data_IF_167400688457
#
_entry.id   IF_167400688457
#
_cell.length_a   1.000
_cell.length_b   1.000
_cell.length_c   1.000
_cell.angle_alpha   90.00
_cell.angle_beta   90.00
_cell.angle_gamma   90.00
#
_symmetry.space_group_name_H-M   'P 1'
#
loop_
_entity.id
_entity.type
_entity.pdbx_description
1 polymer ?
#
# COMPACT_ATOMS: atom_id res chain seq x y z
N UNK A 1 -10.89 -19.74 13.24
CA UNK A 1 -9.39 -20.09 12.27
C UNK A 1 -7.89 -18.88 12.18
N UNK A 2 -7.50 -19.38 13.10
CA UNK A 2 -6.51 -18.80 13.77
C UNK A 2 -5.11 -18.14 12.47
N UNK A 3 -4.68 -17.06 12.52
CA UNK A 3 -3.39 -16.74 11.25
C UNK A 3 -2.31 -17.66 10.81
N UNK A 4 -2.15 -18.80 11.73
CA UNK A 4 -1.66 -19.99 12.19
C UNK A 4 -1.78 -20.75 10.81
N UNK A 5 -3.53 -21.56 11.18
CA UNK A 5 -4.14 -22.27 9.84
C UNK A 5 -4.20 -21.59 8.42
N UNK A 6 -4.22 -20.71 8.77
CA UNK A 6 -4.14 -19.92 7.00
C UNK A 6 -3.17 -20.05 6.73
N UNK A 7 -1.92 -20.17 7.14
CA UNK A 7 -0.77 -20.00 6.64
C UNK A 7 -0.40 -21.13 6.34
N UNK A 8 -0.73 -22.62 7.22
CA UNK A 8 -0.56 -23.59 6.85
C UNK A 8 -0.79 -24.37 5.48
N UNK A 9 -2.32 -23.79 5.64
CA UNK A 9 -3.30 -24.21 4.51
C UNK A 9 -2.94 -23.29 3.04
N UNK A 10 -2.53 -22.48 3.36
CA UNK A 10 -1.42 -21.76 2.26
C UNK A 10 -0.38 -22.36 1.73
N UNK A 11 0.38 -23.03 2.40
CA UNK A 11 1.42 -23.38 1.93
C UNK A 11 1.56 -24.94 1.59
N UNK A 12 0.31 -25.37 1.93
CA UNK A 12 -0.28 -26.81 1.25
C UNK A 12 -0.32 -26.29 0.24
N UNK A 13 -1.29 -25.35 -0.36
CA UNK A 13 -2.13 -25.25 -2.09
C UNK A 13 -0.81 -24.33 -2.62
N UNK A 14 -0.11 -23.48 -2.60
CA UNK A 14 0.75 -22.33 -2.88
C UNK A 14 2.28 -22.42 -2.59
N UNK A 15 2.95 -23.15 -1.60
CA UNK A 15 4.18 -23.41 -1.16
C UNK A 15 4.85 -24.21 -2.18
N UNK A 16 6.02 -24.43 -2.37
CA UNK A 16 7.26 -25.10 -3.07
C UNK A 16 7.10 -26.45 -2.83
N UNK A 17 6.12 -26.44 -1.74
CA UNK A 17 5.95 -28.17 -1.46
C UNK A 17 4.42 -28.45 -1.47
N UNK A 18 3.79 -27.72 -2.63
CA UNK A 18 2.25 -27.74 -2.97
C UNK A 18 2.21 -29.50 -3.31
N UNK A 19 0.95 -30.14 -3.10
CA UNK A 19 1.01 -31.03 -4.13
C UNK A 19 0.20 -30.92 -5.29
N UNK A 20 1.25 -31.64 -6.07
CA UNK A 20 0.55 -31.83 -7.26
C UNK A 20 -0.49 -33.06 -7.51
N UNK A 21 -1.77 -33.00 -8.55
CA UNK A 21 -2.25 -33.68 -9.19
C UNK A 21 -1.60 -34.81 -10.14
N UNK A 22 -0.80 -36.36 -9.78
CA UNK A 22 -0.82 -37.52 -10.69
C UNK A 22 -0.95 -37.43 -12.06
N UNK A 23 -1.99 -36.68 -12.47
CA UNK A 23 -2.54 -36.57 -13.81
C UNK A 23 -2.55 -35.30 -14.24
N UNK A 24 -1.47 -34.63 -13.70
CA UNK A 24 -0.84 -33.43 -14.20
C UNK A 24 -2.15 -32.43 -14.35
N UNK A 25 -3.01 -31.90 -13.47
CA UNK A 25 -3.98 -30.95 -13.83
C UNK A 25 -3.63 -29.70 -12.64
N UNK A 26 -2.42 -29.75 -12.68
CA UNK A 26 -1.84 -29.18 -11.19
C UNK A 26 -2.43 -29.21 -9.67
N UNK A 27 -2.05 -28.55 -8.96
CA UNK A 27 -2.17 -28.03 -7.05
C UNK A 27 -3.15 -28.73 -7.20
N UNK A 28 -3.11 -29.30 -5.46
CA UNK A 28 -4.45 -29.84 -5.13
C UNK A 28 -5.20 -29.12 -3.90
N UNK A 29 -6.15 -28.84 -3.95
CA UNK A 29 -6.54 -27.83 -3.03
C UNK A 29 -6.94 -28.84 -1.63
N UNK A 30 -7.31 -27.60 -0.48
CA UNK A 30 -7.25 -28.30 0.51
C UNK A 30 -8.86 -28.04 0.75
N UNK A 31 -9.69 -29.25 1.36
CA UNK A 31 -11.14 -29.71 1.82
C UNK A 31 -10.95 -29.80 2.55
N UNK A 32 -11.82 -29.76 3.66
CA UNK A 32 -12.74 -30.65 5.12
C UNK A 32 -12.90 -31.98 4.80
N UNK A 33 -12.57 -32.84 5.29
CA UNK A 33 -12.59 -34.06 5.16
C UNK A 33 -12.78 -34.97 6.72
N UNK A 34 -14.18 -35.30 7.31
CA UNK A 34 -14.20 -35.88 8.32
C UNK A 34 -13.82 -37.40 9.01
N UNK A 35 -13.35 -37.66 7.57
CA UNK A 35 -12.85 -39.26 7.73
C UNK A 35 -11.50 -39.15 7.63
N UNK A 36 -10.55 -38.13 7.05
CA UNK A 36 -9.24 -37.60 7.05
C UNK A 36 -8.19 -37.60 8.64
N UNK A 37 -7.45 -38.45 9.04
CA UNK A 37 -6.74 -38.30 10.61
C UNK A 37 -6.50 -36.83 10.71
N UNK A 38 -6.64 -35.60 10.04
CA UNK A 38 -6.40 -34.30 10.93
C UNK A 38 -8.08 -33.32 10.07
N UNK A 39 -9.04 -34.31 9.54
CA UNK A 39 -10.24 -33.27 9.02
C UNK A 39 -10.17 -32.68 7.70
N UNK A 40 -8.83 -33.29 7.22
CA UNK A 40 -8.09 -32.10 6.19
C UNK A 40 -8.01 -33.38 5.16
N UNK A 41 -8.30 -32.91 3.82
CA UNK A 41 -7.75 -33.61 2.43
C UNK A 41 -7.10 -32.73 1.37
N UNK A 42 -6.38 -32.76 0.43
CA UNK A 42 -5.93 -32.34 -0.92
C UNK A 42 -6.67 -33.55 -1.79
N UNK A 43 -7.82 -32.24 -2.53
CA UNK A 43 -8.13 -32.62 -3.45
C UNK A 43 -8.06 -32.03 -5.05
N UNK A 44 -7.90 -33.01 -5.72
CA UNK A 44 -8.35 -32.37 -7.31
C UNK A 44 -9.60 -31.74 -7.92
N UNK A 45 -9.67 -30.51 -8.35
CA UNK A 45 -11.37 -30.08 -8.41
C UNK A 45 -11.52 -30.96 -9.64
N UNK A 46 -10.36 -31.67 -10.63
CA UNK A 46 -11.15 -31.79 -11.78
C UNK A 46 -10.92 -33.11 -11.59
N UNK A 47 -10.00 -34.56 -11.52
CA UNK A 47 -10.34 -35.71 -11.31
C UNK A 47 -10.52 -36.05 -10.10
N UNK A 48 -10.76 -35.85 -9.09
CA UNK A 48 -10.98 -36.46 -7.70
C UNK A 48 -10.29 -37.10 -7.13
N UNK A 49 -9.03 -37.11 -7.56
CA UNK A 49 -7.64 -37.20 -6.61
C UNK A 49 -7.53 -36.54 -5.21
N UNK A 50 -7.76 -37.39 -4.61
CA UNK A 50 -7.61 -36.96 -2.91
C UNK A 50 -6.37 -37.58 -2.25
N UNK A 51 -5.37 -37.03 -1.73
CA UNK A 51 -4.83 -37.52 -0.44
C UNK A 51 -5.30 -37.33 0.87
N UNK A 52 -5.26 -38.37 1.75
CA UNK A 52 -5.36 -37.47 3.22
C UNK A 52 -4.44 -36.97 3.90
N UNK A 53 -4.87 -35.32 4.62
CA UNK A 53 -3.44 -34.90 5.33
C UNK A 53 -3.21 -35.91 6.52
N UNK A 54 -2.42 -36.05 6.82
CA UNK A 54 -2.02 -36.56 8.39
C UNK A 54 -1.52 -35.70 8.78
N UNK A 55 -0.47 -36.11 10.09
CA UNK A 55 0.22 -35.11 10.94
C UNK A 55 1.09 -34.88 10.83
N UNK A 56 2.01 -35.96 9.87
CA UNK A 56 3.47 -35.49 9.15
C UNK A 56 3.74 -34.86 7.87
N UNK A 57 2.08 -34.61 6.94
CA UNK A 57 1.79 -33.94 5.87
C UNK A 57 1.62 -32.01 6.74
N UNK A 58 1.28 -31.75 7.51
CA UNK A 58 0.72 -30.96 8.34
C UNK A 58 1.97 -30.54 9.07
N UNK A 59 3.13 -31.61 9.55
CA UNK A 59 4.17 -30.81 10.13
C UNK A 59 5.32 -30.74 9.06
N UNK A 60 5.51 -30.98 7.78
CA UNK A 60 5.81 -30.75 6.88
C UNK A 60 5.68 -29.59 6.05
N UNK A 61 4.43 -29.07 6.05
CA UNK A 61 3.79 -27.79 5.80
C UNK A 61 4.21 -26.91 6.59
N UNK A 62 3.99 -26.77 7.93
CA UNK A 62 4.28 -25.46 9.29
C UNK A 62 5.54 -25.63 8.96
N UNK A 63 6.69 -26.75 8.80
CA UNK A 63 7.73 -26.61 8.56
C UNK A 63 8.69 -25.56 7.40
N UNK A 64 8.35 -25.88 6.32
CA UNK A 64 7.52 -25.74 5.07
C UNK A 64 7.24 -24.11 5.42
N UNK A 65 5.77 -23.60 6.00
CA UNK A 65 5.63 -22.10 6.05
C UNK A 65 6.33 -21.53 7.16
N UNK A 66 6.91 -22.21 7.91
CA UNK A 66 7.85 -21.33 8.89
C UNK A 66 9.56 -21.10 7.79
N UNK A 67 9.91 -21.87 7.53
CA UNK A 67 10.95 -21.53 6.26
C UNK A 67 10.66 -20.29 4.94
N UNK A 68 9.51 -20.23 4.55
CA UNK A 68 9.02 -19.10 3.99
C UNK A 68 9.27 -18.06 4.60
N UNK A 69 10.25 -17.21 4.89
CA UNK A 69 10.34 -15.96 5.40
C UNK A 69 9.39 -15.28 4.74
N UNK A 70 8.37 -14.47 5.59
CA UNK A 70 7.47 -13.20 5.25
C UNK A 70 7.66 -12.51 4.07
N UNK A 71 7.42 -13.18 2.58
CA UNK A 71 7.24 -12.06 1.49
C UNK A 71 7.66 -11.00 1.75
N UNK A 72 9.13 -9.94 1.71
CA UNK A 72 9.00 -8.72 2.40
C UNK A 72 7.70 -8.09 1.94
N UNK A 73 6.72 -7.74 2.85
CA UNK A 73 5.80 -6.97 1.81
C UNK A 73 6.46 -5.57 1.08
N UNK A 74 6.19 -5.89 -0.41
CA UNK A 74 7.04 -4.67 -0.72
C UNK A 74 7.03 -3.16 -0.05
N UNK A 75 8.02 -3.14 0.33
CA UNK A 75 7.94 -1.52 1.01
C UNK A 75 7.95 -0.77 0.17
N UNK A 76 7.35 0.83 -0.05
CA UNK A 76 8.15 1.61 -0.84
C UNK A 76 9.37 2.22 -0.24
N UNK A 77 10.12 2.33 -1.22
CA UNK A 77 11.48 3.20 -0.73
C UNK A 77 11.70 4.18 -1.85
N UNK A 78 12.16 5.00 -1.36
CA UNK A 78 13.40 6.04 -2.15
C UNK A 78 13.87 5.53 -2.81
N UNK A 79 14.86 6.55 -3.85
CA UNK A 79 16.20 5.78 -4.60
C UNK A 79 17.29 5.52 -3.77
N UNK A 80 17.56 6.32 -2.67
CA UNK A 80 18.45 6.06 -1.61
C UNK A 80 18.29 4.86 -0.80
N UNK A 81 17.37 3.93 -0.97
CA UNK A 81 16.77 2.98 0.03
C UNK A 81 16.08 3.33 0.89
N UNK A 82 16.25 4.38 1.70
CA UNK A 82 15.37 5.05 2.61
C UNK A 82 13.66 5.02 2.84
N UNK A 83 13.64 4.53 3.92
CA UNK A 83 11.97 4.37 3.83
C UNK A 83 11.58 5.94 3.96
N UNK A 84 10.32 6.74 3.07
CA UNK A 84 10.00 7.46 2.91
C UNK A 84 9.16 8.20 4.07
N UNK A 85 9.32 9.37 5.04
CA UNK A 85 8.56 9.35 5.95
C UNK A 85 7.19 9.70 6.09
N UNK A 86 6.59 8.97 6.68
CA UNK A 86 4.78 9.15 6.80
C UNK A 86 4.54 7.97 5.62
N UNK A 87 5.66 6.69 5.83
CA UNK A 87 4.68 5.92 4.99
C UNK A 87 3.70 4.97 6.40
N UNK A 88 2.15 5.13 5.63
CA UNK A 88 1.42 4.01 6.39
C UNK A 88 1.48 2.49 6.14
N UNK A 89 0.65 1.75 7.06
CA UNK A 89 0.33 0.03 6.66
C UNK A 89 -0.13 -0.02 5.46
N UNK A 90 -0.91 0.67 4.94
CA UNK A 90 -1.76 0.78 3.45
C UNK A 90 -0.79 0.96 2.32
N UNK A 91 0.57 0.96 2.64
CA UNK A 91 1.68 1.67 1.32
C UNK A 91 1.60 3.25 0.97
N UNK A 92 0.44 3.85 1.51
CA UNK A 92 0.63 5.35 1.30
C UNK A 92 1.93 5.86 1.62
N UNK A 93 2.05 6.94 0.85
CA UNK A 93 3.07 7.96 1.78
C UNK A 93 2.05 9.01 2.26
N UNK A 94 2.36 9.87 3.16
CA UNK A 94 1.97 11.20 3.71
C UNK A 94 3.03 12.03 3.05
N UNK A 95 2.18 13.20 2.09
CA UNK A 95 3.00 13.88 2.12
C UNK A 95 2.80 15.08 2.36
N UNK A 96 3.75 15.52 3.10
CA UNK A 96 3.99 17.61 3.73
C UNK A 96 3.29 18.37 2.79
N UNK A 97 2.77 19.53 2.87
CA UNK A 97 2.88 20.84 2.88
C UNK A 97 1.75 21.29 1.86
N UNK A 98 0.38 20.36 1.63
CA UNK A 98 -0.68 20.67 0.58
C UNK A 98 -1.82 20.54 1.25
N UNK A 99 -2.46 21.56 1.68
CA UNK A 99 -4.25 21.14 1.66
C UNK A 99 -4.85 21.51 0.40
N UNK A 100 -5.81 20.70 -0.18
CA UNK A 100 -6.66 20.91 -1.15
C UNK A 100 -7.70 21.27 -1.15
N UNK A 101 -7.85 22.80 -1.31
CA UNK A 101 -10.10 23.63 -1.89
C UNK A 101 -10.23 23.16 -2.63
N UNK A 102 -10.84 22.51 -3.05
CA UNK A 102 -11.35 22.00 -4.26
C UNK A 102 -10.09 21.59 -5.60
N UNK A 103 -9.87 22.61 -6.32
CA UNK A 103 -9.29 22.39 -8.02
C UNK A 103 -7.92 23.35 -7.19
N UNK A 104 -7.46 23.86 -5.78
CA UNK A 104 -6.38 24.49 -5.33
C UNK A 104 -5.99 24.10 -4.52
N UNK A 105 -4.59 23.82 -4.74
CA UNK A 105 -3.97 23.53 -3.61
C UNK A 105 -3.17 24.56 -3.15
N UNK A 106 -3.04 24.75 -1.95
CA UNK A 106 -2.82 25.53 -0.99
C UNK A 106 -1.80 25.34 -0.05
N UNK A 107 -0.69 26.12 0.05
CA UNK A 107 0.07 25.10 1.27
C UNK A 107 -0.03 25.03 2.74
N UNK A 108 -0.31 24.15 3.14
CA UNK A 108 -0.55 24.37 4.70
C UNK A 108 0.21 25.15 5.68
N UNK A 109 1.75 25.33 5.32
CA UNK A 109 2.37 26.35 6.06
C UNK A 109 2.02 27.98 5.83
N UNK A 110 1.74 27.56 4.65
CA UNK A 110 0.64 29.38 4.47
C UNK A 110 -0.61 29.55 5.25
N UNK A 111 -1.11 28.60 5.51
CA UNK A 111 -2.12 28.32 6.35
C UNK A 111 -2.33 29.00 7.52
N UNK A 112 -1.06 27.91 8.35
CA UNK A 112 -0.44 28.00 9.57
C UNK A 112 -0.03 29.67 10.07
N UNK A 113 0.70 30.19 9.11
CA UNK A 113 1.28 32.13 8.86
C UNK A 113 0.23 32.42 9.13
N UNK A 114 -0.97 32.67 8.16
CA UNK A 114 -1.89 33.11 8.05
C UNK A 114 -2.63 33.36 9.05
N UNK A 115 -3.41 32.01 9.80
CA UNK A 115 -3.93 31.75 11.47
C UNK A 115 -3.37 32.46 12.21
N UNK A 116 -2.13 32.34 12.42
CA UNK A 116 -1.08 32.96 13.70
C UNK A 116 -1.08 34.79 13.38
N UNK A 117 -1.35 35.27 12.14
CA UNK A 117 -1.57 36.95 11.67
C UNK A 117 -2.58 36.99 12.55
N UNK A 118 -3.61 36.05 11.99
CA UNK A 118 -4.97 36.76 12.05
C UNK A 118 -5.72 36.74 13.43
N UNK A 119 -4.87 35.71 14.35
CA UNK A 119 -5.13 35.53 15.47
C UNK A 119 -4.76 36.67 16.33
N UNK A 120 -3.47 37.05 16.17
CA UNK A 120 -2.94 38.37 16.99
C UNK A 120 -2.89 40.02 16.58
N UNK A 121 -3.47 39.73 15.12
CA UNK A 121 -4.23 41.13 14.76
C UNK A 121 -4.81 42.49 15.68
N UNK A 122 -6.00 41.36 16.24
CA UNK A 122 -6.80 42.35 17.35
C UNK A 122 -5.88 42.52 18.56
N UNK A 123 -4.76 42.59 19.14
CA UNK A 123 -3.71 41.71 20.41
C UNK A 123 -3.06 43.60 20.52
N UNK A 124 -2.05 42.97 19.56
CA UNK A 124 -1.33 44.45 19.24
C UNK A 124 -0.72 44.55 17.61
N UNK A 125 -0.12 46.04 17.51
CA UNK A 125 -0.06 45.97 15.78
C UNK A 125 1.43 45.64 15.31
N UNK A 126 2.57 45.25 16.37
CA UNK A 126 4.07 44.44 16.06
C UNK A 126 3.53 42.61 16.30
N UNK A 127 2.53 41.83 17.31
CA UNK A 127 2.62 40.55 17.10
C UNK A 127 1.83 39.90 16.15
N UNK A 128 1.83 40.54 14.91
CA UNK A 128 1.30 39.97 13.36
C UNK A 128 2.56 39.98 12.95
N UNK A 129 3.65 39.99 13.25
CA UNK A 129 4.83 40.29 12.31
C UNK A 129 5.85 39.49 12.76
N UNK A 130 5.44 39.10 14.02
CA UNK A 130 6.29 38.00 14.88
C UNK A 130 5.48 36.55 15.29
N UNK A 131 4.26 36.53 15.17
CA UNK A 131 3.29 35.28 15.02
C UNK A 131 3.31 34.84 13.84
N UNK A 132 3.32 35.38 12.62
CA UNK A 132 3.31 34.66 11.39
C UNK A 132 4.46 34.12 10.57
N UNK A 133 6.08 34.06 11.11
CA UNK A 133 6.90 33.23 11.22
C UNK A 133 7.23 32.21 11.85
N UNK A 134 6.73 32.71 13.27
CA UNK A 134 6.49 31.86 14.39
C UNK A 134 5.37 30.55 14.06
N UNK A 135 4.20 30.78 13.66
CA UNK A 135 3.38 30.13 13.60
C UNK A 135 3.78 28.88 11.84
N UNK A 136 4.36 29.38 11.00
CA UNK A 136 4.86 28.93 9.76
C UNK A 136 6.24 28.01 10.80
N UNK A 137 6.91 28.30 11.40
CA UNK A 137 8.01 27.33 12.02
C UNK A 137 7.82 26.55 13.23
N UNK A 138 6.06 26.61 13.85
CA UNK A 138 5.75 25.27 14.93
C UNK A 138 5.47 24.75 13.77
N UNK A 139 4.42 24.86 12.68
CA UNK A 139 4.13 23.73 11.82
C UNK A 139 5.06 23.28 11.21
N UNK A 140 5.79 23.86 10.76
CA UNK A 140 7.45 23.17 9.95
C UNK A 140 8.07 22.02 10.99
N UNK A 141 7.86 22.34 12.22
CA UNK A 141 8.49 21.45 13.52
C UNK A 141 7.49 20.41 13.38
N UNK A 142 6.35 21.00 13.71
CA UNK A 142 4.82 19.50 13.78
C UNK A 142 5.22 18.63 12.37
N UNK A 143 5.69 19.32 11.31
CA UNK A 143 5.36 18.68 10.30
C UNK A 143 6.67 17.51 9.71
N UNK A 144 7.75 17.95 11.01
CA UNK A 144 9.25 17.73 10.38
C UNK A 144 9.82 16.38 11.65
N UNK A 145 8.98 16.56 12.84
CA UNK A 145 9.29 15.78 13.63
C UNK A 145 8.44 15.54 14.78
N UNK A 146 7.47 15.90 14.93
CA UNK A 146 5.75 15.14 15.08
C UNK A 146 5.62 13.90 14.66
N UNK A 147 4.98 14.36 12.86
CA UNK A 147 4.17 13.78 12.54
C UNK A 147 5.27 14.35 11.30
N UNK A 148 6.27 13.56 10.74
CA UNK A 148 7.09 13.59 9.23
C UNK A 148 6.52 12.98 8.62
N UNK A 149 6.57 13.63 7.42
CA UNK A 149 6.02 13.29 6.06
C UNK A 149 6.76 13.73 4.95
N UNK A 150 7.07 13.35 3.94
CA UNK A 150 7.93 13.27 2.70
C UNK A 150 7.37 14.52 1.81
N UNK A 151 8.22 14.90 0.91
CA UNK A 151 8.09 16.08 0.21
C UNK A 151 7.75 15.32 -1.30
N UNK A 152 6.50 15.45 -1.52
CA UNK A 152 6.16 15.24 -3.03
C UNK A 152 6.10 16.53 -4.09
N UNK A 153 7.03 15.95 -5.08
CA UNK A 153 6.85 17.27 -6.38
C UNK A 153 6.24 16.67 -8.01
N UNK A 154 5.58 17.13 -7.75
CA UNK A 154 4.89 16.61 -9.21
C UNK A 154 5.31 17.22 -10.66
N UNK A 155 5.61 15.95 -11.17
CA UNK A 155 6.76 15.29 -12.45
C UNK A 155 6.00 15.86 -13.66
N UNK A 156 5.04 14.92 -14.10
CA UNK A 156 4.01 15.07 -15.17
C UNK A 156 2.63 14.32 -15.04
N UNK A 157 2.00 14.76 -15.81
CA UNK A 157 0.85 13.71 -15.89
C UNK A 157 1.33 12.75 -16.76
N UNK A 158 0.62 11.29 -16.43
CA UNK A 158 0.67 10.45 -17.33
C UNK A 158 -0.57 9.56 -17.17
N UNK A 159 -1.35 8.67 -18.50
CA UNK A 159 -2.37 8.13 -18.56
C UNK A 159 -2.21 6.83 -17.59
N UNK A 160 -3.21 6.73 -16.96
CA UNK A 160 -3.30 5.22 -16.60
C UNK A 160 -2.74 4.36 -16.28
N UNK A 161 -2.89 3.91 -17.95
CA UNK A 161 -2.64 2.70 -18.89
C UNK A 161 -1.46 2.63 -19.03
N UNK A 162 0.07 3.88 -18.86
CA UNK A 162 1.00 4.30 -19.16
C UNK A 162 2.27 4.21 -17.78
N UNK A 163 1.25 3.84 -17.08
CA UNK A 163 1.76 3.80 -15.53
C UNK A 163 2.45 2.45 -15.35
N UNK A 164 3.98 2.69 -15.30
CA UNK A 164 4.86 1.51 -15.09
C UNK A 164 5.02 0.74 -13.36
N UNK A 165 4.89 -0.57 -13.07
CA UNK A 165 5.50 -1.03 -11.50
C UNK A 165 6.85 -0.06 -11.06
N UNK A 166 6.16 0.29 -10.20
CA UNK A 166 7.64 1.44 -9.28
C UNK A 166 7.61 2.98 -9.37
N UNK A 167 6.36 3.17 -10.16
CA UNK A 167 6.34 4.87 -10.39
C UNK A 167 5.13 5.23 -9.47
N UNK A 168 6.05 6.02 -8.88
CA UNK A 168 5.28 7.11 -7.53
C UNK A 168 4.12 8.35 -8.38
N UNK A 169 3.04 7.74 -8.02
CA UNK A 169 1.63 8.64 -7.94
C UNK A 169 0.87 8.88 -7.41
N UNK A 170 0.16 10.37 -6.95
CA UNK A 170 -1.00 10.72 -6.46
C UNK A 170 -1.89 10.29 -6.86
N UNK A 171 -2.58 9.78 -5.32
CA UNK A 171 -4.02 8.66 -5.42
C UNK A 171 -4.88 9.66 -5.84
N UNK A 172 -5.08 11.12 -5.32
CA UNK A 172 -5.97 12.06 -5.57
C UNK A 172 -5.73 13.32 -5.86
N UNK A 173 -6.39 13.56 -6.75
CA UNK A 173 -6.08 15.54 -7.39
C UNK A 173 -4.56 15.67 -7.36
N UNK A 174 -4.09 17.10 -7.26
CA UNK A 174 -2.71 17.30 -7.35
C UNK A 174 -2.14 17.35 -5.95
N UNK A 175 -2.88 17.24 -4.99
CA UNK A 175 -2.75 17.40 -3.45
C UNK A 175 -3.38 15.85 -2.71
N UNK A 176 -2.30 14.89 -2.53
CA UNK A 176 -3.00 13.80 -1.61
C UNK A 176 -2.04 12.90 -1.48
N UNK A 177 -1.90 11.84 -0.60
CA UNK A 177 -1.41 11.07 -0.25
C UNK A 177 -0.59 10.08 -1.48
N UNK A 178 0.74 9.75 -1.62
CA UNK A 178 1.23 9.18 -2.81
C UNK A 178 1.21 7.51 -2.32
N UNK A 179 1.03 7.01 -3.68
CA UNK A 179 1.53 5.38 -3.32
C UNK A 179 1.97 5.29 -4.76
N UNK A 180 3.18 3.85 -4.63
CA UNK A 180 3.90 3.22 -6.27
C UNK A 180 3.02 2.62 -6.12
N UNK A 181 2.84 2.43 -7.63
CA UNK A 181 2.35 1.34 -8.44
C UNK A 181 2.85 -0.05 -8.50
N UNK A 182 2.09 -0.81 -8.02
CA UNK A 182 2.36 -2.22 -8.05
C UNK A 182 2.12 -2.98 -9.44
N UNK A 183 1.08 -3.04 -9.86
CA UNK A 183 0.65 -3.59 -11.10
C UNK A 183 -0.50 -2.34 -11.86
N UNK A 184 -0.91 -2.61 -13.25
CA UNK A 184 -1.47 -2.28 -13.97
C UNK A 184 -2.62 -3.23 -14.41
N UNK A 185 -3.50 -2.64 -14.86
CA UNK A 185 -4.78 -4.04 -15.38
C UNK A 185 -6.00 -3.50 -15.89
N UNK A 186 -6.84 -4.13 -17.30
CA UNK A 186 -8.07 -3.46 -17.21
C UNK A 186 -9.06 -4.36 -16.84
N UNK A 187 -9.44 -3.83 -16.07
CA UNK A 187 -10.89 -4.55 -15.63
C UNK A 187 -12.15 -5.05 -16.89
N UNK A 188 -12.99 -6.06 -16.76
CA UNK A 188 -14.10 -6.49 -17.34
C UNK A 188 -14.98 -5.39 -18.23
N UNK A 189 -15.12 -4.15 -17.45
CA UNK A 189 -16.23 -2.69 -17.44
C UNK A 189 -14.75 -1.88 -18.34
N UNK A 190 -13.49 -2.26 -18.98
CA UNK A 190 -12.47 -1.31 -19.62
C UNK A 190 -12.37 -0.07 -18.47
N UNK A 191 -12.23 -0.42 -17.38
CA UNK A 191 -11.68 0.72 -16.99
C UNK A 191 -10.23 0.01 -16.88
N UNK A 192 -9.33 1.42 -15.84
CA UNK A 192 -7.94 0.69 -15.28
C UNK A 192 -7.60 0.65 -14.08
N UNK A 193 -7.46 -0.96 -13.87
CA UNK A 193 -6.90 -1.12 -12.16
C UNK A 193 -5.95 -0.71 -12.18
N UNK A 194 -5.82 0.18 -10.93
CA UNK A 194 -4.12 0.62 -10.27
C UNK A 194 -4.07 0.08 -9.40
N UNK A 195 -3.14 -1.04 -9.19
CA UNK A 195 -3.10 -1.61 -7.75
C UNK A 195 -1.52 -0.98 -7.56
N UNK A 196 -1.81 -0.76 -6.23
CA UNK A 196 -0.33 0.14 -5.19
C UNK A 196 0.03 -0.88 -4.47
N UNK A 197 1.44 -0.50 -4.13
CA UNK A 197 2.18 -1.11 -3.14
C UNK A 197 1.35 -0.99 -1.64
N UNK A 198 1.28 -2.18 -0.74
CA UNK A 198 0.09 -2.02 0.23
C UNK A 198 -0.98 -2.26 0.48
N UNK A 199 -1.27 -2.69 -1.10
CA UNK A 199 -3.01 -3.98 -1.20
C UNK A 199 -4.38 -2.51 -1.59
N UNK A 200 -3.79 -1.63 -2.00
CA UNK A 200 -5.00 -0.21 -2.04
C UNK A 200 -5.26 -0.39 -3.88
N UNK A 201 -6.30 -0.93 -4.05
CA UNK A 201 -6.69 -0.91 -5.41
C UNK A 201 -7.50 0.62 -6.17
N UNK A 202 -7.25 1.04 -6.60
CA UNK A 202 -7.83 2.49 -7.51
C UNK A 202 -8.22 2.44 -9.22
N UNK A 203 -9.13 2.39 -9.01
CA UNK A 203 -9.97 2.72 -10.45
C UNK A 203 -9.99 3.90 -11.27
N UNK A 204 -9.31 3.78 -12.15
CA UNK A 204 -9.61 4.89 -13.11
C UNK A 204 -10.57 4.94 -14.31
N UNK A 205 -10.67 5.83 -15.49
CA UNK A 205 -11.08 5.95 -16.59
C UNK A 205 -10.25 5.56 -17.46
N UNK A 206 -9.85 5.23 -18.57
CA UNK A 206 -9.15 5.29 -19.40
C UNK A 206 -9.02 6.40 -20.09
N UNK A 207 -7.27 6.75 -20.09
CA UNK A 207 -7.07 7.99 -20.46
C UNK A 207 -6.79 9.05 -20.01
N UNK A 208 -7.35 8.80 -18.36
CA UNK A 208 -7.44 10.03 -17.10
C UNK A 208 -6.13 10.07 -16.85
N UNK A 209 -5.29 10.98 -16.57
CA UNK A 209 -4.03 11.71 -16.33
C UNK A 209 -4.20 11.80 -14.59
N UNK A 210 -2.91 10.78 -14.58
CA UNK A 210 -2.63 11.01 -12.82
C UNK A 210 -1.08 11.29 -12.76
N UNK A 211 -0.69 12.30 -12.09
CA UNK A 211 0.03 13.53 -11.37
C UNK A 211 1.21 12.12 -10.75
N UNK A 212 2.31 11.75 -11.73
CA UNK A 212 3.52 11.17 -11.22
C UNK A 212 4.23 11.82 -10.45
N UNK A 213 5.00 11.41 -9.18
CA UNK A 213 5.87 12.38 -8.36
C UNK A 213 6.44 11.82 -7.58
N UNK A 214 8.09 12.69 -7.66
CA UNK A 214 8.86 12.12 -6.93
C UNK A 214 8.87 12.50 -5.53
N UNK A 215 9.03 11.40 -4.73
CA UNK A 215 9.72 11.61 -3.22
C UNK A 215 10.72 11.80 -2.82
N UNK A 216 10.62 13.03 -2.00
CA UNK A 216 11.92 13.30 -0.87
C UNK A 216 11.96 13.80 0.34
N UNK A 217 12.79 13.51 1.23
CA UNK A 217 12.93 13.46 2.71
C UNK A 217 13.03 15.16 2.88
#
# INVERSE_FOLDING_TARGET
MNSADARVMHAMQHGPAAYHCPAGHGPLRVWPDANAPADLSLVCTRCGHRIMADATLIESAEEAASHVDPEPIPMVRLPDGAAPRGLRPDGTVRTTGWVQFGKLPVSSGFWAASAAFFATVPLHPWLPVVATPLGYLVWKWCTTRWRPSSQAVNTRRTPAEDLEPGQHIRLYGTAGPVGEVSATGADAQGRIRLRVVGGLEVLRRPGQPVWQVDLRN
#
